data_IF_395607299987
#
_entry.id   IF_395607299987
#
_cell.length_a   1.000
_cell.length_b   1.000
_cell.length_c   1.000
_cell.angle_alpha   90.00
_cell.angle_beta   90.00
_cell.angle_gamma   90.00
#
_symmetry.space_group_name_H-M   'P 1'
#
loop_
_entity.id
_entity.type
_entity.pdbx_description
1 polymer ?
#
# COMPACT_ATOMS: atom_id res chain seq x y z
N UNK A 1 3.15 -7.44 -13.78
CA UNK A 1 2.22 -7.60 -14.82
C UNK A 1 3.07 -7.40 -16.12
N UNK A 2 3.24 -6.22 -16.68
CA UNK A 2 3.90 -5.85 -17.81
C UNK A 2 4.80 -7.10 -18.47
N UNK A 3 5.85 -6.86 -17.34
CA UNK A 3 7.00 -7.81 -17.84
C UNK A 3 6.55 -9.58 -17.85
N UNK A 4 5.79 -9.46 -17.30
CA UNK A 4 4.91 -11.31 -17.30
C UNK A 4 4.17 -11.47 -18.80
N UNK A 5 3.22 -10.55 -18.91
CA UNK A 5 3.27 -10.10 -20.21
C UNK A 5 3.84 -10.48 -21.71
N UNK A 6 5.19 -8.99 -21.38
CA UNK A 6 6.19 -8.84 -22.89
C UNK A 6 6.98 -10.26 -22.41
N UNK A 7 7.30 -11.44 -21.32
CA UNK A 7 8.26 -12.58 -21.54
C UNK A 7 7.23 -13.78 -21.99
N UNK A 8 5.89 -13.92 -22.00
CA UNK A 8 4.90 -14.82 -21.85
C UNK A 8 4.11 -14.57 -23.08
N UNK A 9 3.60 -13.55 -23.37
CA UNK A 9 2.11 -13.19 -24.27
C UNK A 9 2.48 -12.23 -25.18
N UNK A 10 4.01 -12.30 -25.62
CA UNK A 10 4.37 -11.17 -27.26
C UNK A 10 3.37 -11.89 -28.12
N UNK A 11 2.66 -10.63 -28.82
CA UNK A 11 1.97 -10.88 -30.17
C UNK A 11 0.60 -11.46 -29.73
N UNK A 12 -0.06 -11.48 -28.58
CA UNK A 12 -1.43 -12.08 -28.53
C UNK A 12 -2.51 -10.81 -28.63
N UNK A 13 -3.36 -10.87 -29.72
CA UNK A 13 -4.03 -9.96 -30.52
C UNK A 13 -5.08 -9.39 -29.47
N UNK A 14 -5.46 -10.73 -28.33
CA UNK A 14 -6.58 -9.87 -27.60
C UNK A 14 -5.88 -9.03 -26.85
N UNK A 15 -4.93 -8.77 -26.48
CA UNK A 15 -4.02 -7.70 -25.56
C UNK A 15 -4.11 -6.36 -26.13
N UNK A 16 -3.95 -6.31 -27.43
CA UNK A 16 -4.22 -5.46 -28.22
C UNK A 16 -5.59 -4.09 -27.91
N UNK A 17 -6.60 -5.05 -28.28
CA UNK A 17 -7.60 -4.79 -28.17
C UNK A 17 -8.54 -4.23 -26.25
N UNK A 18 -7.61 -5.21 -25.40
CA UNK A 18 -7.81 -5.20 -24.12
C UNK A 18 -7.07 -3.43 -23.80
N UNK A 19 -5.48 -3.51 -24.46
CA UNK A 19 -4.88 -2.40 -24.15
C UNK A 19 -5.32 -1.30 -24.98
N UNK A 20 -5.92 -0.88 -25.57
CA UNK A 20 -6.40 -0.01 -26.11
C UNK A 20 -7.86 0.84 -25.34
N UNK A 21 -8.80 -0.13 -25.25
CA UNK A 21 -9.62 -0.30 -23.88
C UNK A 21 -9.65 0.72 -23.16
N UNK A 22 -8.06 -0.31 -22.23
CA UNK A 22 -7.75 0.68 -21.30
C UNK A 22 -6.86 2.27 -21.23
N UNK A 23 -5.99 2.18 -22.39
CA UNK A 23 -5.72 3.26 -22.91
C UNK A 23 -6.89 4.49 -22.67
N UNK A 24 -7.97 4.32 -23.48
CA UNK A 24 -9.00 5.41 -23.54
C UNK A 24 -9.94 5.36 -22.14
N UNK A 25 -10.27 4.03 -21.63
CA UNK A 25 -11.16 4.25 -20.30
C UNK A 25 -10.26 4.73 -19.37
N UNK A 26 -9.21 4.83 -19.31
CA UNK A 26 -8.37 5.59 -18.17
C UNK A 26 -7.80 6.85 -18.07
N UNK A 27 -8.34 7.36 -19.85
CA UNK A 27 -8.24 8.84 -19.91
C UNK A 27 -9.41 9.56 -19.62
N UNK A 28 -10.67 8.72 -20.13
CA UNK A 28 -12.03 9.38 -19.71
C UNK A 28 -12.41 9.18 -18.45
N UNK A 29 -11.97 8.52 -17.57
CA UNK A 29 -12.11 8.59 -15.98
C UNK A 29 -11.63 9.67 -15.27
N UNK A 30 -10.51 9.44 -15.55
CA UNK A 30 -9.64 10.34 -15.21
C UNK A 30 -10.14 11.80 -15.86
N UNK A 31 -9.92 12.64 -16.63
CA UNK A 31 -11.03 13.87 -17.23
C UNK A 31 -11.81 13.98 -16.45
N UNK A 32 -12.92 12.60 -15.87
CA UNK A 32 -14.36 13.12 -15.02
C UNK A 32 -13.90 13.63 -13.48
N UNK A 33 -12.51 12.61 -13.32
CA UNK A 33 -12.62 12.73 -11.57
C UNK A 33 -11.75 13.99 -10.73
N UNK A 34 -12.47 14.80 -9.77
CA UNK A 34 -12.08 15.53 -9.01
C UNK A 34 -11.09 15.31 -8.11
N UNK A 35 -10.54 14.11 -7.80
CA UNK A 35 -9.72 13.77 -6.73
C UNK A 35 -8.28 13.89 -7.39
N UNK A 36 -6.75 14.40 -7.11
CA UNK A 36 -5.68 14.54 -7.80
C UNK A 36 -5.56 13.19 -7.72
N UNK A 37 -5.08 12.46 -6.20
CA UNK A 37 -4.88 11.03 -6.77
C UNK A 37 -5.51 10.15 -7.01
N UNK A 38 -6.72 10.15 -6.82
CA UNK A 38 -7.25 8.56 -7.75
C UNK A 38 -7.29 9.01 -9.59
N UNK A 39 -7.47 9.78 -9.59
CA UNK A 39 -6.48 10.82 -11.45
C UNK A 39 -5.62 9.91 -11.66
N UNK A 40 -4.72 10.09 -10.60
CA UNK A 40 -3.09 9.72 -11.05
C UNK A 40 -3.25 8.30 -11.31
N UNK A 41 -4.13 8.02 -10.50
CA UNK A 41 -4.12 5.90 -10.62
C UNK A 41 -5.13 5.75 -12.20
N UNK A 42 -5.91 6.33 -12.26
CA UNK A 42 -6.55 6.18 -13.55
C UNK A 42 -6.00 5.99 -14.63
N UNK A 43 -4.62 7.32 -14.99
CA UNK A 43 -3.86 7.06 -15.60
C UNK A 43 -2.66 6.12 -15.77
N UNK A 44 -2.14 5.67 -14.54
CA UNK A 44 -1.87 4.29 -14.36
C UNK A 44 -2.21 3.24 -15.88
N UNK A 45 -3.75 3.30 -15.31
CA UNK A 45 -4.62 2.06 -16.37
C UNK A 45 -4.43 2.37 -17.76
N UNK A 46 -4.26 3.98 -17.62
CA UNK A 46 -4.24 4.16 -19.09
C UNK A 46 -2.69 4.08 -19.78
N UNK A 47 -1.69 4.38 -18.89
CA UNK A 47 -0.66 3.94 -19.33
C UNK A 47 -0.24 2.68 -19.42
N UNK A 48 -0.10 1.73 -19.03
CA UNK A 48 -0.50 0.22 -18.80
C UNK A 48 -1.27 -0.05 -20.05
N UNK A 49 -2.56 0.42 -20.29
CA UNK A 49 -3.01 0.02 -21.46
C UNK A 49 -1.87 0.35 -22.73
N UNK A 50 -1.24 1.02 -23.14
CA UNK A 50 0.10 1.34 -23.78
C UNK A 50 0.72 0.33 -24.15
N UNK A 51 1.60 0.03 -22.91
CA UNK A 51 2.02 -1.17 -22.82
C UNK A 51 1.67 -2.43 -23.21
N UNK A 52 0.45 -2.74 -22.73
CA UNK A 52 -0.41 -4.16 -22.94
C UNK A 52 -0.68 -4.28 -24.71
N UNK A 53 -0.88 -2.93 -24.96
CA UNK A 53 -0.98 -2.95 -26.82
C UNK A 53 0.27 -3.18 -27.57
N UNK A 54 1.21 -3.15 -27.25
CA UNK A 54 2.85 -3.12 -27.86
C UNK A 54 2.96 -3.94 -27.29
N UNK A 55 2.74 -4.97 -26.38
CA UNK A 55 3.06 -6.87 -26.02
C UNK A 55 1.92 -6.95 -27.22
N UNK A 56 1.20 -6.83 -27.39
CA UNK A 56 0.05 -7.45 -28.21
C UNK A 56 0.15 -7.18 -29.21
N UNK A 57 0.70 -6.04 -30.07
CA UNK A 57 1.35 -6.39 -31.33
C UNK A 57 2.84 -7.32 -31.34
N UNK A 58 3.64 -7.47 -30.87
CA UNK A 58 4.87 -8.26 -30.69
C UNK A 58 5.49 -7.95 -31.08
N UNK A 59 5.66 -7.02 -32.56
CA UNK A 59 6.82 -6.47 -33.04
C UNK A 59 8.04 -6.34 -32.28
N UNK A 60 8.95 -5.84 -33.09
CA UNK A 60 10.49 -5.92 -32.36
C UNK A 60 10.70 -4.02 -31.73
N UNK A 61 9.73 -3.58 -32.74
CA UNK A 61 9.46 -2.00 -32.84
C UNK A 61 8.41 -1.71 -31.46
N UNK A 62 7.59 -2.18 -31.16
CA UNK A 62 6.46 -2.40 -29.87
C UNK A 62 6.77 -2.96 -28.27
N UNK A 63 7.32 -3.95 -28.62
CA UNK A 63 7.72 -4.66 -27.75
C UNK A 63 8.64 -3.68 -27.25
N UNK A 64 9.73 -3.18 -27.69
CA UNK A 64 11.32 -2.21 -27.33
C UNK A 64 10.36 -1.35 -26.70
N UNK A 65 9.23 -0.42 -27.09
CA UNK A 65 8.19 0.57 -26.75
C UNK A 65 7.49 0.36 -25.50
N UNK A 66 7.14 -0.69 -25.48
CA UNK A 66 6.41 -1.18 -24.45
C UNK A 66 7.58 -1.11 -22.96
N UNK A 67 8.78 -1.81 -23.47
CA UNK A 67 9.55 -1.70 -22.44
C UNK A 67 10.18 -0.50 -22.07
N UNK A 68 10.38 0.28 -22.84
CA UNK A 68 10.95 1.83 -22.88
C UNK A 68 9.73 2.55 -22.42
N UNK A 69 8.67 2.38 -22.36
CA UNK A 69 7.40 3.42 -21.75
C UNK A 69 6.95 2.57 -20.65
N UNK A 70 7.50 1.40 -20.07
CA UNK A 70 7.24 0.72 -18.83
C UNK A 70 8.44 1.44 -17.59
N UNK A 71 9.79 2.06 -18.00
CA UNK A 71 10.48 2.57 -17.76
C UNK A 71 9.88 3.95 -17.20
N UNK A 72 9.97 4.12 -18.42
CA UNK A 72 9.56 6.16 -18.73
C UNK A 72 8.56 6.36 -17.58
N UNK A 73 7.76 5.38 -17.83
CA UNK A 73 5.75 5.39 -16.58
C UNK A 73 6.66 5.69 -14.94
N UNK A 74 7.45 4.99 -14.76
CA UNK A 74 7.72 4.60 -13.43
C UNK A 74 8.50 5.87 -12.86
N UNK A 75 9.53 6.69 -14.02
CA UNK A 75 9.97 7.94 -13.16
C UNK A 75 8.89 8.89 -13.25
N UNK A 76 8.10 9.58 -14.41
CA UNK A 76 7.56 10.36 -14.64
C UNK A 76 5.78 10.02 -13.67
N UNK A 77 6.07 9.18 -13.53
CA UNK A 77 4.45 9.04 -12.42
C UNK A 77 5.19 9.30 -11.21
N UNK A 78 6.30 8.53 -10.55
CA UNK A 78 6.99 8.61 -9.38
C UNK A 78 7.02 10.20 -8.91
N UNK A 79 7.33 10.87 -10.14
CA UNK A 79 7.54 12.13 -10.25
C UNK A 79 6.22 12.76 -9.91
N UNK A 80 5.01 12.75 -10.57
CA UNK A 80 3.84 13.18 -10.25
C UNK A 80 3.34 13.08 -9.46
N UNK A 81 3.03 11.21 -8.76
CA UNK A 81 2.51 11.25 -7.04
C UNK A 81 3.81 12.15 -6.48
N UNK A 82 4.44 12.37 -6.29
CA UNK A 82 4.83 12.78 -5.22
C UNK A 82 5.07 14.23 -5.41
N UNK A 83 4.85 14.99 -6.55
CA UNK A 83 4.62 16.61 -7.07
C UNK A 83 2.62 16.59 -6.31
N UNK A 84 1.80 15.70 -6.09
CA UNK A 84 1.00 15.75 -5.57
C UNK A 84 0.71 15.82 -4.58
N UNK A 85 1.86 14.29 -4.20
CA UNK A 85 1.89 13.87 -2.37
C UNK A 85 2.43 15.07 -1.86
N UNK A 86 3.37 16.03 -2.30
CA UNK A 86 3.74 17.16 -2.05
C UNK A 86 2.28 18.17 -1.26
N UNK A 87 1.71 18.46 -2.29
CA UNK A 87 0.70 19.82 -2.05
C UNK A 87 -0.24 19.03 -1.60
N UNK A 88 -0.11 17.35 -1.23
CA UNK A 88 -1.28 16.60 -0.18
C UNK A 88 -0.78 16.71 0.98
N UNK A 89 0.55 16.70 1.21
CA UNK A 89 1.02 17.02 2.43
C UNK A 89 1.30 18.04 3.34
N UNK A 90 1.33 18.98 2.35
CA UNK A 90 1.32 20.86 2.96
C UNK A 90 -0.01 21.43 2.66
N UNK A 91 -0.85 20.79 2.01
CA UNK A 91 -2.29 21.54 2.02
C UNK A 91 -3.17 20.36 3.36
N UNK A 92 -3.18 19.63 3.51
CA UNK A 92 -4.19 18.60 3.51
C UNK A 92 -5.23 17.84 2.43
N UNK A 93 -5.58 18.91 1.41
CA UNK A 93 -6.34 18.36 0.63
C UNK A 93 -5.88 17.90 -0.84
N UNK A 94 -7.12 17.23 -1.41
CA UNK A 94 -6.67 16.28 -2.65
C UNK A 94 -7.88 16.64 -3.84
N UNK A 95 -8.28 17.43 -3.34
CA UNK A 95 -9.59 17.43 -4.67
C UNK A 95 -9.30 18.70 -5.34
N UNK A 96 -9.22 18.98 -6.56
CA UNK A 96 -9.47 19.74 -7.57
C UNK A 96 -10.31 20.81 -7.18
N UNK A 97 -11.98 21.04 -6.87
CA UNK A 97 -12.75 21.39 -6.38
C UNK A 97 -12.26 22.86 -4.74
N UNK A 98 -11.29 22.56 -4.37
CA UNK A 98 -11.06 22.82 -3.06
C UNK A 98 -9.33 23.34 -3.41
N UNK A 99 -8.41 23.01 -4.05
CA UNK A 99 -7.04 23.34 -4.38
C UNK A 99 -7.04 24.87 -5.49
N UNK A 100 -6.14 25.50 -5.56
CA UNK A 100 -5.97 26.80 -6.57
C UNK A 100 -5.07 27.74 -5.71
N UNK A 101 -4.33 28.27 -6.55
CA UNK A 101 -3.35 29.85 -6.23
C UNK A 101 -2.18 29.17 -5.48
N UNK A 102 -1.74 28.03 -5.75
CA UNK A 102 -0.98 27.29 -5.02
C UNK A 102 0.59 27.53 -5.61
N UNK A 103 0.71 28.42 -7.17
CA UNK A 103 1.79 28.74 -7.77
C UNK A 103 2.95 29.83 -6.95
N UNK A 104 2.47 30.71 -6.07
CA UNK A 104 2.80 31.50 -5.25
C UNK A 104 3.30 30.71 -3.86
N UNK A 105 2.94 29.96 -3.59
CA UNK A 105 3.54 29.23 -2.15
C UNK A 105 4.23 27.74 -2.24
N UNK A 106 4.34 27.67 -3.78
CA UNK A 106 4.88 25.93 -3.89
C UNK A 106 5.49 25.75 -5.55
N UNK A 107 5.97 26.70 -5.96
CA UNK A 107 6.33 27.31 -7.06
C UNK A 107 7.67 25.93 -7.65
N UNK A 108 8.52 25.56 -6.97
CA UNK A 108 9.42 24.18 -6.63
C UNK A 108 8.69 23.23 -7.59
N UNK A 109 7.65 22.88 -6.65
CA UNK A 109 6.90 21.89 -6.43
C UNK A 109 5.92 21.48 -8.00
N UNK A 110 5.47 22.98 -8.55
CA UNK A 110 4.79 23.45 -9.85
C UNK A 110 5.57 22.91 -11.01
N UNK A 111 7.48 23.23 -10.71
CA UNK A 111 7.69 22.73 -11.98
C UNK A 111 7.86 21.39 -11.74
N UNK A 112 8.60 21.02 -10.82
CA UNK A 112 8.41 19.43 -10.93
C UNK A 112 7.07 18.62 -11.52
N UNK A 113 6.14 19.12 -10.88
CA UNK A 113 4.21 18.47 -11.64
C UNK A 113 4.80 18.48 -12.89
N UNK A 114 5.12 19.80 -13.25
CA UNK A 114 4.65 20.41 -14.47
C UNK A 114 5.68 19.88 -15.57
N UNK A 115 7.18 19.07 -15.47
CA UNK A 115 7.95 18.33 -15.74
C UNK A 115 7.69 16.95 -16.27
N UNK A 116 7.07 15.99 -14.89
CA UNK A 116 6.10 15.29 -14.73
C UNK A 116 4.99 14.93 -16.02
N UNK A 117 4.38 16.10 -15.73
CA UNK A 117 2.63 16.10 -16.60
C UNK A 117 3.58 15.93 -18.04
N UNK A 118 4.44 17.30 -18.52
CA UNK A 118 5.28 17.35 -20.01
C UNK A 118 5.01 15.78 -20.41
N UNK A 119 6.25 15.33 -19.10
CA UNK A 119 6.66 13.31 -19.68
C UNK A 119 5.20 13.04 -20.46
N UNK A 120 4.57 12.86 -18.90
CA UNK A 120 3.39 11.15 -19.76
C UNK A 120 2.59 12.10 -20.59
N UNK A 121 2.53 13.38 -20.85
CA UNK A 121 2.00 13.81 -22.37
C UNK A 121 2.47 13.59 -23.79
N UNK A 122 3.47 12.88 -23.66
CA UNK A 122 4.50 12.42 -24.69
C UNK A 122 4.97 14.34 -25.45
N UNK A 123 5.39 15.27 -24.50
CA UNK A 123 5.85 16.25 -24.68
C UNK A 123 7.48 16.40 -25.74
N UNK A 124 7.54 16.74 -26.45
CA UNK A 124 9.07 16.78 -27.69
C UNK A 124 10.33 17.06 -26.46
N UNK A 125 11.33 16.78 -26.19
CA UNK A 125 12.01 16.91 -25.46
C UNK A 125 12.11 16.11 -23.53
N UNK A 126 10.98 15.14 -24.08
CA UNK A 126 10.43 14.45 -22.28
C UNK A 126 10.23 12.97 -22.98
N UNK A 127 10.65 12.20 -21.81
CA UNK A 127 10.79 10.28 -21.73
C UNK A 127 9.55 10.15 -22.86
N UNK A 128 8.02 10.44 -22.31
CA UNK A 128 6.79 10.07 -22.95
C UNK A 128 7.40 10.16 -24.35
N UNK A 129 7.84 11.51 -24.76
CA UNK A 129 8.36 11.38 -26.42
C UNK A 129 8.63 10.10 -27.03
N UNK A 130 9.56 9.81 -26.47
CA UNK A 130 10.36 8.64 -26.90
C UNK A 130 9.82 7.17 -26.54
N UNK A 131 9.55 7.25 -25.67
CA UNK A 131 8.69 5.81 -25.24
C UNK A 131 7.32 5.18 -25.70
N UNK A 132 6.79 6.38 -25.71
CA UNK A 132 4.83 6.32 -25.84
C UNK A 132 4.97 6.44 -27.60
N UNK A 133 5.49 7.01 -28.39
CA UNK A 133 5.73 7.07 -29.86
C UNK A 133 6.03 5.88 -30.38
N UNK A 134 7.24 4.95 -29.80
CA UNK A 134 7.87 3.58 -30.05
C UNK A 134 6.29 2.37 -30.18
N UNK A 135 5.26 2.38 -29.40
CA UNK A 135 3.95 1.88 -29.82
C UNK A 135 2.91 2.39 -30.48
N UNK A 136 2.54 3.68 -30.42
CA UNK A 136 1.92 4.39 -31.61
C UNK A 136 2.55 3.86 -32.45
N UNK A 137 3.85 3.95 -33.58
CA UNK A 137 4.38 4.32 -34.66
C UNK A 137 4.66 1.97 -34.90
N UNK A 138 4.80 1.40 -34.15
CA UNK A 138 4.41 0.08 -33.95
C UNK A 138 2.85 -0.46 -34.52
N UNK A 139 2.00 0.09 -34.07
CA UNK A 139 0.95 -0.03 -34.29
C UNK A 139 0.43 0.63 -35.77
N UNK A 140 1.00 1.64 -36.26
CA UNK A 140 0.69 2.07 -37.39
C UNK A 140 1.87 1.48 -38.42
N UNK A 141 2.78 0.94 -38.46
CA UNK A 141 3.30 -0.16 -39.08
C UNK A 141 3.23 -1.51 -39.41
N UNK A 142 2.38 -1.83 -38.45
CA UNK A 142 1.37 -3.27 -38.66
C UNK A 142 -0.08 -2.74 -39.19
N UNK A 143 0.05 -1.80 -39.50
CA UNK A 143 -1.47 -1.64 -39.98
C UNK A 143 -2.88 -1.25 -39.45
N UNK A 144 -2.77 -1.10 -37.66
CA UNK A 144 -3.42 -1.60 -36.92
C UNK A 144 -4.08 -0.32 -36.84
N UNK A 145 -4.69 0.51 -38.00
CA UNK A 145 -4.77 2.13 -38.04
C UNK A 145 -5.60 2.23 -36.63
N UNK A 146 -6.82 1.23 -35.95
CA UNK A 146 -7.89 1.95 -35.11
C UNK A 146 -7.27 1.59 -33.69
N UNK A 147 -6.43 1.06 -33.77
CA UNK A 147 -5.12 0.98 -32.61
C UNK A 147 -4.59 2.08 -32.38
N UNK A 148 -3.76 2.26 -33.21
CA UNK A 148 -2.87 3.45 -33.61
C UNK A 148 -3.61 4.90 -33.51
N UNK A 149 -4.76 5.37 -33.72
CA UNK A 149 -5.50 5.83 -33.31
C UNK A 149 -6.25 6.30 -32.46
N UNK A 150 -6.75 4.86 -31.32
CA UNK A 150 -7.12 4.74 -29.88
C UNK A 150 -6.38 5.44 -29.03
N UNK A 151 -4.77 5.23 -29.69
CA UNK A 151 -3.23 5.35 -28.46
C UNK A 151 -3.44 7.16 -28.59
N UNK A 152 -3.96 7.26 -29.81
CA UNK A 152 -3.08 8.76 -30.33
C UNK A 152 -4.54 9.45 -29.34
N UNK A 153 -5.55 9.17 -29.96
CA UNK A 153 -6.96 9.89 -28.92
C UNK A 153 -6.09 9.99 -27.56
N UNK A 154 -6.39 8.67 -26.85
CA UNK A 154 -5.62 8.65 -25.28
C UNK A 154 -4.16 9.46 -25.43
N UNK A 155 -3.66 9.49 -25.77
CA UNK A 155 -2.46 10.60 -25.90
C UNK A 155 -2.30 12.25 -25.82
N UNK A 156 -3.76 12.28 -26.55
CA UNK A 156 -4.32 13.83 -26.68
C UNK A 156 -5.09 13.99 -25.14
N UNK A 157 -6.03 13.27 -24.43
CA UNK A 157 -6.49 13.16 -23.89
C UNK A 157 -5.81 12.99 -22.31
N UNK A 158 -4.69 12.62 -22.10
CA UNK A 158 -3.58 12.61 -21.50
C UNK A 158 -2.64 13.91 -21.25
N UNK A 159 -2.93 14.49 -22.44
CA UNK A 159 -1.79 15.79 -22.32
C UNK A 159 -3.21 16.91 -21.32
N UNK A 160 -4.62 16.97 -22.28
CA UNK A 160 -5.64 17.75 -21.81
C UNK A 160 -5.94 17.66 -20.20
N UNK A 161 -5.39 16.64 -19.81
CA UNK A 161 -5.81 15.92 -18.17
C UNK A 161 -4.32 16.23 -17.41
N UNK A 162 -3.35 15.66 -17.89
CA UNK A 162 -1.79 15.83 -16.97
C UNK A 162 -1.22 16.69 -17.22
N UNK A 163 -1.09 17.08 -18.65
CA UNK A 163 -0.48 18.51 -19.01
C UNK A 163 -1.28 19.58 -18.88
N UNK A 164 -2.20 19.76 -19.23
CA UNK A 164 -3.22 20.69 -18.66
C UNK A 164 -4.20 20.89 -17.66
N UNK A 165 -5.07 20.05 -17.27
CA UNK A 165 -6.14 20.10 -16.25
C UNK A 165 -5.08 20.12 -14.68
N UNK A 166 -4.47 19.42 -14.65
CA UNK A 166 -3.97 19.18 -13.34
C UNK A 166 -2.29 20.55 -12.80
N UNK A 167 -1.68 21.01 -13.52
CA UNK A 167 -1.30 22.00 -13.28
C UNK A 167 -2.45 23.13 -13.05
N UNK A 168 -3.29 23.27 -14.05
CA UNK A 168 -4.16 24.63 -13.86
C UNK A 168 -4.98 24.74 -12.52
N UNK A 169 -5.64 23.38 -12.14
CA UNK A 169 -6.73 23.37 -11.32
C UNK A 169 -5.61 23.03 -9.55
N UNK A 170 -4.36 22.77 -9.68
CA UNK A 170 -3.48 23.03 -8.51
C UNK A 170 -3.21 24.23 -8.19
N UNK A 171 -2.60 24.87 -9.18
CA UNK A 171 -1.65 26.15 -8.85
C UNK A 171 -2.35 27.05 -9.41
N UNK A 172 -2.77 27.09 -11.09
CA UNK A 172 -3.52 28.40 -11.70
C UNK A 172 -4.76 29.01 -11.16
N UNK A 173 -5.42 28.31 -11.14
CA UNK A 173 -7.14 28.10 -11.20
C UNK A 173 -7.62 28.89 -9.51
N UNK A 174 -8.05 29.97 -9.31
CA UNK A 174 -9.01 31.10 -8.31
C UNK A 174 -7.13 31.69 -8.07
N UNK A 175 -7.19 32.83 -7.21
CA UNK A 175 -6.24 33.51 -6.63
C UNK A 175 -5.91 32.95 -5.59
N UNK A 176 -6.64 32.22 -4.59
CA UNK A 176 -6.33 31.81 -3.48
C UNK A 176 -6.88 30.62 -3.31
N UNK A 177 -6.36 29.53 -2.55
CA UNK A 177 -6.90 28.24 -2.53
C UNK A 177 -8.03 28.63 -1.14
N UNK A 178 -9.15 27.74 -1.44
CA UNK A 178 -10.27 27.65 -0.31
C UNK A 178 -9.92 27.18 0.72
N UNK A 179 -8.93 27.49 1.61
CA UNK A 179 -8.00 26.77 3.19
C UNK A 179 -6.76 27.83 3.15
N UNK A 180 -6.64 27.42 4.41
CA UNK A 180 -5.52 28.84 4.89
C UNK A 180 -3.96 28.45 3.97
N UNK A 181 -4.24 29.53 3.45
CA UNK A 181 -2.22 29.43 2.57
C UNK A 181 -1.54 28.93 2.87
N UNK A 182 -0.77 27.93 2.09
CA UNK A 182 0.94 27.13 3.07
C UNK A 182 1.59 27.49 3.00
N UNK A 183 2.12 27.61 4.04
CA UNK A 183 3.30 28.73 4.86
C UNK A 183 4.58 28.05 4.38
N UNK A 184 4.55 26.93 3.56
CA UNK A 184 5.77 26.45 3.51
C UNK A 184 5.68 25.48 2.37
N UNK A 185 7.08 25.52 1.59
CA UNK A 185 6.94 24.38 0.27
C UNK A 185 7.36 22.69 0.70
N UNK A 186 6.99 21.97 -0.19
CA UNK A 186 7.31 20.62 0.02
C UNK A 186 8.77 20.09 1.08
N UNK A 187 8.60 19.27 1.71
CA UNK A 187 9.75 19.46 2.64
C UNK A 187 11.04 18.79 1.24
N UNK A 188 12.29 19.37 2.50
CA UNK A 188 13.80 19.40 1.05
C UNK A 188 14.22 17.68 0.72
N UNK A 189 13.62 16.10 1.14
CA UNK A 189 14.01 15.37 0.89
C UNK A 189 12.79 15.04 -0.34
N UNK A 190 11.49 14.98 -0.24
CA UNK A 190 10.64 15.17 -1.56
C UNK A 190 11.07 15.77 -2.86
N UNK A 191 11.77 17.08 -2.64
CA UNK A 191 11.68 17.98 -3.77
C UNK A 191 13.32 17.28 -4.38
N UNK A 192 13.97 17.18 -3.29
CA UNK A 192 15.25 16.22 -4.45
C UNK A 192 14.71 15.16 -4.82
N UNK A 193 14.34 13.96 -4.44
CA UNK A 193 13.76 12.97 -5.30
C UNK A 193 12.87 13.46 -6.23
N UNK A 194 12.06 14.56 -6.22
CA UNK A 194 11.36 15.19 -7.43
C UNK A 194 12.27 15.67 -8.29
N UNK A 195 13.57 16.30 -8.05
CA UNK A 195 14.55 16.89 -8.78
C UNK A 195 15.29 15.56 -9.82
N UNK A 196 15.79 14.60 -9.08
CA UNK A 196 16.64 13.66 -9.53
C UNK A 196 15.10 12.81 -10.28
N UNK A 197 13.90 12.54 -10.29
CA UNK A 197 13.10 11.83 -11.34
C UNK A 197 12.78 13.19 -12.77
N UNK A 198 12.57 14.31 -12.34
CA UNK A 198 12.07 15.06 -13.53
C UNK A 198 13.93 15.29 -14.32
N UNK A 199 14.77 15.45 -13.99
CA UNK A 199 16.46 15.00 -14.57
C UNK A 199 16.41 13.94 -15.56
N UNK A 200 15.97 12.45 -14.88
CA UNK A 200 16.08 11.36 -15.69
C UNK A 200 14.45 11.86 -16.83
N UNK A 201 13.64 12.05 -16.49
CA UNK A 201 12.94 12.68 -17.62
C UNK A 201 12.94 13.41 -18.55
N UNK A 202 13.62 14.55 -18.48
CA UNK A 202 14.67 15.26 -19.21
C UNK A 202 15.62 14.17 -20.04
N UNK A 203 16.67 13.90 -19.32
CA UNK A 203 17.43 13.65 -20.16
C UNK A 203 17.39 11.78 -20.83
N UNK A 204 16.02 11.38 -20.67
CA UNK A 204 15.73 10.39 -21.79
C UNK A 204 15.19 11.08 -22.77
N UNK A 205 14.64 11.97 -22.79
CA UNK A 205 13.37 12.56 -23.81
C UNK A 205 14.95 12.92 -24.47
N UNK A 206 15.97 14.16 -24.47
CA UNK A 206 16.99 14.51 -25.17
C UNK A 206 18.16 13.62 -25.28
N UNK A 207 17.87 12.48 -24.76
CA UNK A 207 19.21 11.72 -25.34
C UNK A 207 18.58 10.31 -25.04
N UNK A 208 17.76 10.13 -26.41
CA UNK A 208 16.91 8.46 -26.56
C UNK A 208 17.98 7.53 -26.17
N UNK A 209 19.15 7.44 -27.02
CA UNK A 209 20.47 6.86 -26.93
C UNK A 209 20.63 5.50 -25.89
N UNK A 210 20.70 6.59 -24.95
CA UNK A 210 21.14 5.90 -23.66
C UNK A 210 20.02 4.82 -22.94
N UNK A 211 18.90 5.19 -23.28
CA UNK A 211 17.42 4.21 -22.98
C UNK A 211 17.40 3.08 -24.24
N UNK A 212 17.84 3.01 -25.39
CA UNK A 212 17.79 2.28 -26.81
C UNK A 212 18.97 1.22 -26.58
N UNK A 213 19.82 1.68 -25.62
CA UNK A 213 21.19 0.54 -25.39
C UNK A 213 21.04 -0.64 -23.89
N UNK A 214 19.50 -0.23 -23.39
CA UNK A 214 18.75 -1.09 -22.62
C UNK A 214 17.61 -1.67 -23.19
N UNK A 215 16.85 -1.60 -24.11
CA UNK A 215 15.96 -2.31 -24.73
C UNK A 215 16.24 -3.67 -25.36
N UNK A 216 15.73 -4.65 -25.40
CA UNK A 216 15.80 -6.03 -25.66
C UNK A 216 16.12 -6.05 -27.06
N UNK A 217 15.87 -5.51 -28.39
CA UNK A 217 15.93 -5.82 -29.46
C UNK A 217 16.65 -4.09 -29.89
N UNK A 218 17.70 -4.04 -30.96
CA UNK A 218 18.26 -2.88 -31.63
C UNK A 218 17.20 -1.90 -32.07
N UNK A 219 17.09 -1.04 -31.44
CA UNK A 219 16.28 0.15 -31.63
C UNK A 219 17.15 1.14 -32.77
N UNK A 220 16.34 1.02 -33.88
CA UNK A 220 16.55 2.31 -34.57
C UNK A 220 15.67 3.16 -34.98
N UNK A 221 14.51 3.71 -34.03
CA UNK A 221 13.56 4.54 -34.09
C UNK A 221 14.02 5.84 -33.78
N UNK A 222 13.89 6.90 -34.94
CA UNK A 222 13.93 7.98 -34.69
C UNK A 222 12.68 9.15 -34.53
N UNK A 223 12.95 9.21 -32.78
CA UNK A 223 11.91 10.03 -32.47
C UNK A 223 11.52 11.42 -32.77
N UNK A 224 12.60 12.02 -33.07
CA UNK A 224 12.93 13.72 -33.86
C UNK A 224 12.87 13.33 -35.12
N UNK A 225 11.84 12.91 -35.50
CA UNK A 225 11.22 12.70 -37.44
C UNK A 225 11.10 14.64 -37.63
N UNK A 226 10.80 14.95 -38.47
CA UNK A 226 10.00 16.14 -38.99
C UNK A 226 8.58 16.18 -38.44
N UNK A 227 8.09 14.60 -39.16
CA UNK A 227 6.79 14.18 -39.13
C UNK A 227 6.48 13.89 -37.84
N UNK A 228 7.13 13.10 -37.28
CA UNK A 228 6.31 13.19 -35.93
C UNK A 228 6.51 14.41 -35.14
N UNK A 229 7.60 15.19 -35.01
CA UNK A 229 7.45 16.64 -34.24
C UNK A 229 6.57 17.27 -34.53
N UNK A 230 5.86 17.55 -35.51
CA UNK A 230 4.64 18.12 -36.77
C UNK A 230 3.56 17.65 -36.18
N UNK A 231 2.96 16.48 -36.29
CA UNK A 231 2.11 15.86 -36.20
C UNK A 231 1.68 16.09 -34.52
N UNK A 232 3.05 15.38 -33.52
CA UNK A 232 2.81 15.45 -31.68
C UNK A 232 2.27 17.16 -31.65
N UNK A 233 3.04 18.27 -32.47
CA UNK A 233 3.16 19.68 -32.01
C UNK A 233 1.45 19.90 -32.26
N UNK A 234 1.20 19.66 -33.45
CA UNK A 234 0.12 19.98 -33.86
C UNK A 234 -1.30 19.38 -32.72
N UNK A 235 -1.42 17.98 -32.59
CA UNK A 235 -2.31 17.26 -31.60
C UNK A 235 -2.25 18.23 -30.27
N UNK A 236 -1.00 18.60 -29.61
CA UNK A 236 -0.59 18.96 -28.13
C UNK A 236 -1.28 20.59 -28.19
N UNK A 237 -0.73 21.45 -29.22
CA UNK A 237 -1.26 22.55 -29.46
C UNK A 237 -3.44 22.46 -29.67
N UNK A 238 -3.13 21.94 -30.47
CA UNK A 238 -4.96 21.52 -30.56
C UNK A 238 -5.66 21.14 -29.73
N UNK A 239 -5.14 20.14 -28.36
CA UNK A 239 -5.89 19.77 -27.50
C UNK A 239 -5.43 21.34 -26.69
N UNK A 240 -3.90 22.33 -26.44
CA UNK A 240 -4.32 23.04 -25.67
C UNK A 240 -5.41 24.02 -26.00
N UNK A 241 -5.66 24.28 -27.24
CA UNK A 241 -6.76 25.30 -27.89
C UNK A 241 -8.35 24.52 -27.15
N UNK A 242 -8.62 23.79 -27.27
CA UNK A 242 -9.70 22.86 -27.09
C UNK A 242 -9.95 22.95 -25.54
N UNK A 243 -8.94 23.15 -24.57
CA UNK A 243 -8.61 22.84 -22.94
C UNK A 243 -9.23 24.01 -22.96
N UNK A 244 -8.64 25.50 -23.40
CA UNK A 244 -8.69 26.77 -23.32
C UNK A 244 -10.42 27.53 -23.53
N UNK A 245 -10.68 26.70 -24.51
CA UNK A 245 -12.41 27.19 -24.86
C UNK A 245 -13.27 26.03 -24.25
N UNK A 246 -12.81 24.90 -23.86
CA UNK A 246 -13.60 24.09 -23.37
C UNK A 246 -13.32 24.33 -21.54
N UNK A 247 -12.65 25.00 -20.87
CA UNK A 247 -12.48 25.03 -19.54
C UNK A 247 -13.59 25.35 -18.48
N UNK A 248 -14.56 25.90 -18.81
CA UNK A 248 -16.02 26.13 -18.48
C UNK A 248 -16.39 24.40 -18.42
N UNK A 249 -16.31 23.82 -19.22
CA UNK A 249 -16.86 22.45 -19.12
C UNK A 249 -15.92 21.54 -18.21
N UNK A 250 -14.71 21.39 -18.12
CA UNK A 250 -13.88 21.09 -17.23
C UNK A 250 -14.00 21.15 -15.81
N UNK A 251 -14.92 21.69 -15.39
CA UNK A 251 -14.76 22.32 -13.74
C UNK A 251 -14.78 21.34 -12.81
N UNK A 252 -13.95 21.02 -11.99
CA UNK A 252 -13.89 20.27 -10.73
C UNK A 252 -15.44 20.23 -10.19
N UNK A 253 -16.22 19.19 -10.51
CA UNK A 253 -17.41 19.00 -9.70
C UNK A 253 -17.28 18.03 -8.60
N UNK A 254 -18.06 18.07 -7.40
CA UNK A 254 -18.10 17.42 -6.65
C UNK A 254 -18.63 16.37 -6.19
N UNK A 255 -18.67 15.05 -7.34
CA UNK A 255 -19.14 14.67 -7.53
C UNK A 255 -18.02 13.00 -7.81
N UNK A 256 -18.35 12.20 -6.94
CA UNK A 256 -17.56 10.67 -7.05
C UNK A 256 -17.93 10.22 -8.44
N UNK A 257 -16.86 9.84 -9.20
CA UNK A 257 -17.11 9.01 -10.49
C UNK A 257 -17.03 7.83 -10.06
N UNK A 258 -18.47 7.12 -10.32
CA UNK A 258 -18.53 5.59 -10.36
C UNK A 258 -18.38 4.95 -11.38
N UNK A 259 -17.60 3.63 -11.40
CA UNK A 259 -16.07 3.20 -11.59
C UNK A 259 -16.97 1.60 -11.79
N UNK A 260 -16.14 0.69 -12.12
CA UNK A 260 -16.08 -0.90 -10.96
C UNK A 260 -16.05 -0.85 -10.49
N UNK A 261 -15.69 0.07 -9.51
CA UNK A 261 -15.63 0.42 -7.87
C UNK A 261 -17.49 0.01 -7.51
N UNK A 262 -18.04 0.37 -8.12
CA UNK A 262 -19.56 0.17 -7.97
C UNK A 262 -19.76 -0.88 -7.43
N UNK A 263 -19.47 -1.93 -8.42
CA UNK A 263 -19.80 -3.50 -7.59
C UNK A 263 -18.91 -3.88 -6.34
N UNK A 264 -17.87 -3.43 -6.16
CA UNK A 264 -17.30 -3.69 -4.72
C UNK A 264 -17.57 -3.19 -3.85
N UNK A 265 -18.19 -1.27 -3.72
CA UNK A 265 -18.65 -1.09 -2.92
C UNK A 265 -20.36 -1.12 -2.67
N UNK A 266 -21.19 -2.21 -3.79
CA UNK A 266 -22.02 -2.63 -3.03
C UNK A 266 -22.01 -3.96 -2.73
N UNK A 267 -21.38 -4.71 -3.40
CA UNK A 267 -20.88 -6.36 -2.56
C UNK A 267 -20.27 -6.01 -1.36
N UNK A 268 -19.72 -4.63 -1.21
CA UNK A 268 -19.08 -4.62 0.62
C UNK A 268 -20.21 -4.40 1.46
N UNK A 269 -21.31 -3.51 0.88
CA UNK A 269 -22.67 -3.32 1.86
C UNK A 269 -23.51 -4.56 1.82
N UNK A 270 -23.17 -5.27 1.25
CA UNK A 270 -24.19 -7.03 1.04
C UNK A 270 -22.58 -7.78 2.06
N UNK A 271 -21.91 -7.90 2.07
CA UNK A 271 -21.13 -8.35 2.99
C UNK A 271 -21.51 -7.96 4.12
N UNK A 272 -21.19 -6.77 4.13
CA UNK A 272 -21.33 -5.87 5.94
C UNK A 272 -22.51 -6.51 6.26
N UNK A 273 -23.38 -6.49 5.96
CA UNK A 273 -24.92 -6.76 5.87
C UNK A 273 -24.66 -7.96 6.63
N UNK A 274 -24.02 -8.92 5.65
CA UNK A 274 -23.95 -10.60 6.04
C UNK A 274 -23.47 -10.50 7.45
N UNK A 275 -22.50 -9.84 7.55
CA UNK A 275 -21.24 -10.19 8.37
C UNK A 275 -21.97 -9.37 10.19
N UNK A 276 -23.15 -8.54 9.83
CA UNK A 276 -24.10 -7.67 11.10
C UNK A 276 -25.07 -8.88 11.36
N UNK A 277 -25.36 -9.68 10.77
CA UNK A 277 -27.08 -10.04 10.45
C UNK A 277 -26.63 -11.05 10.74
N UNK A 278 -25.60 -12.10 9.99
CA UNK A 278 -25.36 -13.77 10.14
C UNK A 278 -24.39 -13.91 11.24
N UNK A 279 -23.23 -13.48 10.90
CA UNK A 279 -22.26 -13.47 11.83
C UNK A 279 -22.32 -13.27 12.94
N UNK A 280 -22.91 -12.24 13.18
CA UNK A 280 -22.99 -11.60 15.09
C UNK A 280 -24.28 -12.74 15.50
N UNK A 281 -25.11 -12.99 14.76
CA UNK A 281 -26.34 -14.05 15.31
C UNK A 281 -25.61 -15.34 15.67
N UNK A 282 -24.18 -15.84 14.62
CA UNK A 282 -24.18 -17.04 15.21
C UNK A 282 -22.74 -16.88 16.39
N UNK A 283 -22.19 -15.96 16.80
CA UNK A 283 -21.41 -15.10 17.96
C UNK A 283 -22.64 -15.04 19.29
N UNK A 284 -23.64 -14.36 19.18
CA UNK A 284 -24.43 -14.45 19.83
C UNK A 284 -25.35 -15.08 20.30
N UNK A 285 -25.92 -15.98 19.50
CA UNK A 285 -26.89 -17.03 20.00
C UNK A 285 -25.94 -18.58 20.09
N UNK A 286 -25.16 -18.72 19.38
CA UNK A 286 -24.45 -19.68 18.54
C UNK A 286 -23.30 -20.44 20.24
N UNK A 287 -22.33 -19.12 19.64
CA UNK A 287 -20.92 -19.33 20.22
C UNK A 287 -21.20 -18.89 21.98
N UNK A 288 -22.25 -17.85 22.34
CA UNK A 288 -22.14 -17.58 24.01
C UNK A 288 -23.13 -18.29 24.50
N UNK A 289 -23.79 -19.47 24.02
CA UNK A 289 -24.75 -19.70 24.73
C UNK A 289 -24.10 -21.34 24.46
N UNK A 290 -22.93 -21.56 23.71
CA UNK A 290 -22.37 -23.16 24.07
C UNK A 290 -21.54 -22.53 24.98
N UNK A 291 -20.71 -21.47 25.02
CA UNK A 291 -19.77 -20.75 26.35
C UNK A 291 -20.14 -21.06 27.55
N UNK A 292 -21.62 -20.41 27.56
CA UNK A 292 -22.77 -20.36 29.10
C UNK A 292 -23.36 -21.57 29.29
N UNK A 293 -23.46 -22.24 28.61
CA UNK A 293 -24.30 -23.68 28.81
C UNK A 293 -23.48 -25.02 28.98
N UNK A 294 -21.91 -24.50 28.02
CA UNK A 294 -20.97 -26.36 28.61
C UNK A 294 -19.68 -25.70 28.72
N UNK A 295 -19.19 -24.42 28.71
CA UNK A 295 -17.70 -24.41 29.26
C UNK A 295 -17.55 -23.68 30.46
N UNK A 296 -18.63 -22.66 30.85
CA UNK A 296 -18.34 -22.00 32.25
C UNK A 296 -18.51 -22.69 33.39
N UNK A 297 -19.69 -23.86 33.21
CA UNK A 297 -20.07 -24.49 33.95
C UNK A 297 -19.07 -25.78 34.38
N UNK A 298 -18.40 -26.07 33.33
CA UNK A 298 -17.32 -26.76 33.18
C UNK A 298 -15.87 -26.60 34.07
N UNK A 299 -15.52 -25.29 33.45
CA UNK A 299 -14.49 -24.39 34.24
C UNK A 299 -14.91 -24.25 35.86
N UNK A 300 -15.53 -23.64 36.08
CA UNK A 300 -16.49 -23.68 37.11
C UNK A 300 -16.33 -24.91 38.54
N UNK A 301 -16.78 -26.05 37.30
CA UNK A 301 -16.47 -27.32 38.15
C UNK A 301 -15.16 -28.14 38.21
N UNK A 302 -13.90 -27.93 37.47
CA UNK A 302 -13.13 -27.58 37.84
C UNK A 302 -12.13 -26.73 38.99
N UNK A 303 -12.41 -25.60 38.78
CA UNK A 303 -12.52 -24.45 39.98
C UNK A 303 -12.12 -25.20 41.10
N UNK A 304 -13.66 -26.01 41.32
CA UNK A 304 -14.55 -26.24 42.69
C UNK A 304 -13.48 -27.45 42.83
N UNK A 305 -12.98 -28.10 41.98
CA UNK A 305 -11.98 -29.71 42.56
C UNK A 305 -10.61 -28.95 42.90
N UNK A 306 -10.45 -28.25 42.00
CA UNK A 306 -9.06 -27.84 42.29
C UNK A 306 -8.80 -27.09 43.91
N UNK A 307 -10.31 -26.13 44.48
CA UNK A 307 -10.11 -25.51 45.47
C UNK A 307 -10.30 -26.77 46.84
N UNK A 308 -11.23 -28.19 46.33
CA UNK A 308 -11.41 -29.12 47.06
C UNK A 308 -9.83 -29.43 47.92
N UNK A 309 -9.01 -29.89 46.20
CA UNK A 309 -7.98 -30.48 46.17
C UNK A 309 -6.96 -29.70 47.24
N UNK A 310 -6.78 -28.66 47.12
CA UNK A 310 -6.05 -27.31 48.03
C UNK A 310 -6.30 -27.70 49.26
N UNK A 311 -7.67 -27.57 50.14
CA UNK A 311 -8.38 -27.42 51.78
C UNK A 311 -8.39 -28.61 52.26
N UNK A 312 -8.51 -29.77 51.16
CA UNK A 312 -8.34 -30.96 51.88
C UNK A 312 -7.07 -31.89 51.57
N UNK A 313 -6.69 -31.55 50.75
CA UNK A 313 -5.66 -32.28 50.52
C UNK A 313 -4.32 -31.69 50.79
N UNK A 314 -3.87 -30.57 50.05
CA UNK A 314 -2.56 -29.75 50.98
C UNK A 314 -2.53 -29.51 52.23
N UNK A 315 -3.79 -28.65 52.24
CA UNK A 315 -3.96 -28.48 53.87
C UNK A 315 -4.04 -29.08 54.85
N UNK A 316 -4.67 -30.22 54.29
CA UNK A 316 -5.07 -31.90 55.14
C UNK A 316 -3.36 -32.20 55.89
N UNK A 317 -2.52 -32.05 54.73
CA UNK A 317 -0.71 -32.53 54.26
C UNK A 317 -0.55 -31.80 55.58
N UNK A 318 -0.29 -30.36 55.37
CA UNK A 318 0.18 -29.58 56.31
C UNK A 318 0.04 -29.80 57.69
N UNK A 319 -1.23 -30.00 58.03
CA UNK A 319 -2.05 -29.59 59.34
C UNK A 319 -1.56 -31.00 59.98
N UNK A 320 -1.57 -32.31 59.22
CA UNK A 320 -1.63 -33.07 60.43
C UNK A 320 0.13 -33.58 60.01
N UNK A 321 0.98 -32.92 59.15
CA UNK A 321 2.20 -32.90 59.42
C UNK A 321 2.85 -31.87 60.84
N UNK A 322 1.82 -30.67 60.81
CA UNK A 322 2.25 -29.89 62.15
C UNK A 322 1.90 -30.80 63.15
N UNK A 323 0.50 -31.13 63.26
CA UNK A 323 0.03 -32.18 65.01
C UNK A 323 0.73 -32.98 65.10
N UNK A 324 1.77 -33.81 64.11
CA UNK A 324 2.54 -35.13 64.17
C UNK A 324 3.92 -34.80 65.12
N UNK A 325 3.95 -33.09 64.37
CA UNK A 325 5.83 -32.64 64.86
C UNK A 325 5.15 -32.43 66.34
N UNK A 326 4.28 -31.64 66.80
CA UNK A 326 3.44 -30.91 68.17
C UNK A 326 3.19 -32.25 69.06
N UNK A 327 2.57 -33.40 68.32
CA UNK A 327 2.16 -34.55 69.35
C UNK A 327 3.52 -35.08 69.88
N UNK A 328 4.81 -35.22 68.67
CA UNK A 328 5.91 -35.86 68.82
C UNK A 328 6.26 -35.01 70.19
N UNK A 329 6.17 -33.05 69.95
CA UNK A 329 7.42 -33.00 71.00
C UNK A 329 6.80 -32.66 72.29
N UNK A 330 5.75 -32.79 72.48
CA UNK A 330 4.67 -32.87 73.78
C UNK A 330 4.91 -34.88 73.93
N UNK A 331 4.92 -35.76 73.36
CA UNK A 331 5.85 -36.82 73.76
C UNK A 331 7.30 -36.41 74.19
N UNK A 332 8.12 -35.92 73.79
CA UNK A 332 9.48 -35.65 74.27
C UNK A 332 10.02 -34.50 75.70
N UNK A 333 8.73 -34.00 75.22
CA UNK A 333 8.66 -32.89 76.45
C UNK A 333 8.04 -33.72 78.03
N UNK A 334 7.16 -34.55 78.04
CA UNK A 334 6.38 -35.67 79.05
C UNK A 334 7.75 -36.34 79.09
N UNK A 335 8.01 -36.98 78.15
CA UNK A 335 9.21 -37.95 78.30
C UNK A 335 10.42 -37.17 78.95
N UNK A 336 11.05 -36.73 78.49
CA UNK A 336 12.38 -35.55 78.99
C UNK A 336 12.67 -35.04 80.34
N UNK A 337 10.89 -34.22 80.82
CA UNK A 337 10.79 -33.76 81.90
C UNK A 337 9.64 -33.88 82.64
N UNK A 338 10.05 -35.22 83.06
CA UNK A 338 8.55 -35.95 84.05
C UNK A 338 8.53 -35.32 85.44
N UNK A 339 9.35 -34.39 86.21
CA UNK A 339 9.47 -33.75 87.27
C UNK A 339 10.09 -34.69 88.69
N UNK A 340 10.08 -36.10 88.19
CA UNK A 340 10.39 -36.53 89.39
C UNK A 340 12.20 -37.02 89.32
N UNK A 341 13.02 -36.51 90.12
CA UNK A 341 14.50 -36.63 90.23
C UNK A 341 14.94 -37.77 89.58
N UNK A 342 14.51 -39.04 90.72
CA UNK A 342 14.70 -39.99 90.53
C UNK A 342 14.79 -40.80 88.79
N UNK A 343 14.10 -40.48 87.97
CA UNK A 343 14.35 -40.98 86.55
C UNK A 343 14.68 -39.89 86.06
N UNK A 344 15.74 -38.72 86.25
CA UNK A 344 16.73 -37.97 85.90
C UNK A 344 17.94 -38.93 85.94
N UNK A 345 18.28 -39.19 87.08
CA UNK A 345 19.14 -39.70 87.20
C UNK A 345 19.55 -40.87 86.62
N UNK A 346 18.33 -41.83 86.58
CA UNK A 346 18.44 -43.02 85.97
C UNK A 346 18.98 -42.88 84.39
N UNK A 347 18.07 -41.56 83.92
CA UNK A 347 18.43 -41.57 82.03
C UNK A 347 19.66 -41.04 82.12
N UNK A 348 20.38 -40.42 83.01
CA UNK A 348 21.62 -40.21 82.73
C UNK A 348 23.26 -40.85 83.12
N UNK A 349 22.32 -41.82 83.77
CA UNK A 349 23.33 -43.32 83.69
C UNK A 349 22.61 -44.09 82.57
N UNK A 350 21.78 -44.16 81.84
CA UNK A 350 21.50 -45.09 80.79
C UNK A 350 22.08 -44.43 79.81
N UNK A 351 21.80 -42.76 79.33
CA UNK A 351 23.24 -42.14 78.56
C UNK A 351 24.24 -42.48 78.83
N UNK A 352 25.07 -42.12 79.73
CA UNK A 352 26.42 -42.47 79.79
C UNK A 352 26.50 -44.40 79.81
N UNK A 353 25.73 -44.70 80.10
CA UNK A 353 25.58 -46.41 79.98
C UNK A 353 25.70 -46.82 78.05
N UNK A 354 24.80 -45.50 77.53
CA UNK A 354 24.61 -45.88 76.14
C UNK A 354 26.32 -45.36 75.25
N UNK A 355 26.92 -44.18 75.70
CA UNK A 355 28.16 -43.76 75.61
C UNK A 355 29.07 -44.79 76.00
N UNK A 356 29.14 -45.22 76.88
CA UNK A 356 30.51 -46.27 77.19
C UNK A 356 30.53 -47.72 76.52
N UNK A 357 29.05 -48.41 75.69
CA UNK A 357 28.67 -49.14 75.05
C UNK A 357 29.34 -48.93 73.62
N UNK A 358 28.80 -47.79 73.18
CA UNK A 358 29.40 -46.85 71.38
C UNK A 358 31.01 -46.84 71.58
N UNK A 359 31.12 -46.54 72.77
CA UNK A 359 32.57 -46.40 72.97
C UNK A 359 33.40 -47.74 72.95
N UNK A 360 33.00 -48.59 73.82
CA UNK A 360 33.38 -50.10 73.86
C UNK A 360 33.23 -51.08 72.26
N UNK A 361 32.13 -50.41 71.72
CA UNK A 361 31.62 -50.84 70.06
C UNK A 361 32.55 -50.20 69.18
N UNK A 362 33.35 -48.61 69.40
CA UNK A 362 33.68 -48.29 68.44
C UNK A 362 35.56 -48.49 68.61
N UNK A 363 35.77 -49.25 69.56
CA UNK A 363 37.06 -49.62 69.83
C UNK A 363 37.04 -51.16 69.55
#
# INVERSE_FOLDING_TARGET
>A
AVYALVRSFPGFDILIAMGVVMALYGVVYAVLENDARRLLSYHIISQVGYMVTGVGIGTALALNGACAHAYAHILYKSLLFMGVGGVIQVTGHSKFSELGGLWKYMPYTLVFTLIGGLSISAFPLFSGFVSKSMVISGAWEDHLNWAALGLTLASAGTFLHTGLKVPYFIWFWRDKPSFEPPKKEAPLNMLIAMAIAAYYCVLIGVNPSGLYKLLPFDATYHPYSAQHVMESMQILLFTMLGFFLLIKKLYPEPKVGLDLDWFYRRGAVVFMAFCRDVLRMLDEKVIKNLHKTFALPLLRGFARVANWNDQRVVDGVVDNSAHAVLSLGDHMRVFMQPGILSRYIARTLTVLAGIALLALYLR
#
